data_IF_420712058943
#
_entry.id   IF_420712058943
#
_cell.length_a   1.000
_cell.length_b   1.000
_cell.length_c   1.000
_cell.angle_alpha   90.00
_cell.angle_beta   90.00
_cell.angle_gamma   90.00
#
_symmetry.space_group_name_H-M   'P 1'
#
loop_
_entity.id
_entity.type
_entity.pdbx_description
1 polymer ?
#
# COMPACT_ATOMS: atom_id res chain seq x y z
N UNK A 1 -33.21 7.81 -9.82
CA UNK A 1 -32.67 7.25 -10.26
C UNK A 1 -31.78 7.03 -9.93
N UNK A 2 -31.05 5.99 -9.30
CA UNK A 2 -29.86 5.53 -8.57
C UNK A 2 -29.07 5.13 -9.81
N UNK A 3 -27.82 5.92 -10.03
CA UNK A 3 -26.71 5.17 -10.59
C UNK A 3 -25.49 4.56 -9.91
N UNK A 4 -25.70 3.39 -9.14
CA UNK A 4 -24.39 2.66 -8.79
C UNK A 4 -23.52 2.38 -9.69
N UNK A 5 -22.00 3.05 -9.48
CA UNK A 5 -20.93 2.77 -10.14
C UNK A 5 -19.90 1.57 -9.34
N UNK A 6 -20.10 0.42 -9.31
CA UNK A 6 -18.85 -0.46 -8.23
C UNK A 6 -17.73 -0.39 -9.21
N UNK A 7 -16.63 0.20 -8.81
CA UNK A 7 -15.28 -0.25 -9.84
C UNK A 7 -14.54 -0.72 -8.65
N UNK A 8 -14.23 -1.84 -8.89
CA UNK A 8 -13.31 -2.85 -7.94
C UNK A 8 -11.82 -2.60 -8.43
N UNK A 9 -11.02 -1.98 -7.37
CA UNK A 9 -9.73 -1.57 -7.76
C UNK A 9 -9.03 -2.89 -7.28
N UNK A 10 -8.20 -3.80 -8.51
CA UNK A 10 -7.59 -4.60 -7.93
C UNK A 10 -5.98 -4.55 -7.91
N UNK A 11 -5.66 -3.98 -6.56
CA UNK A 11 -4.43 -4.16 -6.49
C UNK A 11 -3.66 -5.14 -7.21
N UNK A 12 -2.73 -5.50 -8.58
CA UNK A 12 -1.70 -6.36 -8.95
C UNK A 12 -0.63 -5.89 -8.45
N UNK A 13 0.10 -6.59 -7.17
CA UNK A 13 1.08 -6.71 -6.26
C UNK A 13 2.38 -7.12 -7.27
N UNK A 14 3.22 -6.38 -8.18
CA UNK A 14 4.12 -6.89 -9.02
C UNK A 14 5.21 -7.05 -7.77
N UNK A 15 5.43 -8.25 -7.53
CA UNK A 15 6.86 -8.66 -6.94
C UNK A 15 8.30 -8.53 -7.73
N UNK A 16 8.71 -7.58 -7.30
CA UNK A 16 10.50 -7.54 -8.06
C UNK A 16 11.05 -8.29 -7.91
N UNK A 17 11.08 -9.67 -8.33
CA UNK A 17 12.11 -10.22 -8.42
C UNK A 17 13.10 -9.81 -9.38
N UNK A 18 14.16 -9.19 -8.15
CA UNK A 18 15.69 -8.82 -8.83
C UNK A 18 16.10 -10.09 -9.22
N UNK A 19 16.78 -10.45 -10.81
CA UNK A 19 17.75 -11.82 -10.85
C UNK A 19 19.04 -11.17 -10.25
N UNK A 20 19.38 -12.39 -9.22
CA UNK A 20 20.46 -12.53 -8.61
C UNK A 20 21.76 -13.01 -9.98
N UNK A 21 22.28 -11.25 -10.61
CA UNK A 21 23.29 -11.81 -11.30
C UNK A 21 24.30 -12.28 -10.78
N UNK A 22 24.55 -13.31 -11.34
CA UNK A 22 25.91 -13.90 -10.72
C UNK A 22 27.29 -13.48 -10.47
N UNK A 23 27.59 -13.42 -9.60
CA UNK A 23 29.20 -13.27 -9.35
C UNK A 23 29.98 -12.97 -10.70
N UNK A 24 30.18 -12.23 -11.29
CA UNK A 24 30.98 -11.15 -11.99
C UNK A 24 32.70 -12.05 -11.22
N UNK A 25 32.89 -13.11 -12.60
CA UNK A 25 34.24 -13.54 -11.91
C UNK A 25 35.34 -12.31 -12.83
N UNK A 26 36.23 -11.77 -11.81
CA UNK A 26 37.41 -10.99 -12.44
C UNK A 26 37.92 -10.92 -13.00
N UNK A 27 38.19 -10.38 -14.51
CA UNK A 27 39.13 -10.61 -15.65
C UNK A 27 40.21 -10.77 -15.27
N UNK A 28 40.58 -11.88 -15.48
CA UNK A 28 42.43 -12.01 -15.20
C UNK A 28 42.95 -11.43 -16.48
N UNK A 29 43.69 -10.47 -16.55
CA UNK A 29 44.47 -9.66 -17.57
C UNK A 29 45.58 -10.97 -17.55
N UNK A 30 45.58 -11.45 -18.93
CA UNK A 30 45.89 -12.44 -19.76
C UNK A 30 47.56 -11.83 -19.91
N UNK A 31 48.61 -11.89 -19.22
CA UNK A 31 49.51 -11.05 -19.73
C UNK A 31 49.84 -12.27 -20.68
N UNK A 32 49.94 -11.58 -21.91
CA UNK A 32 50.07 -12.46 -22.96
C UNK A 32 51.38 -12.00 -23.74
N UNK A 33 52.87 -12.69 -23.85
CA UNK A 33 54.08 -12.48 -23.99
C UNK A 33 54.18 -11.30 -25.14
N UNK A 34 55.47 -10.13 -24.94
CA UNK A 34 56.25 -9.55 -25.80
C UNK A 34 56.49 -10.48 -26.68
N UNK A 35 55.94 -10.31 -28.43
CA UNK A 35 56.51 -10.28 -29.22
C UNK A 35 56.49 -9.24 -30.17
N UNK A 36 57.64 -8.60 -30.81
CA UNK A 36 57.68 -7.01 -31.36
C UNK A 36 57.62 -6.96 -32.60
N UNK A 37 56.11 -7.40 -32.95
CA UNK A 37 55.36 -7.16 -34.26
C UNK A 37 54.49 -5.77 -34.92
N UNK A 38 55.29 -5.25 -35.22
CA UNK A 38 55.15 -4.38 -36.17
C UNK A 38 54.10 -3.05 -35.67
N UNK A 39 54.33 -2.14 -35.29
CA UNK A 39 53.74 -0.72 -35.34
C UNK A 39 52.41 -0.75 -36.46
N UNK A 40 51.32 -1.54 -36.24
CA UNK A 40 50.15 -1.02 -36.85
C UNK A 40 49.47 0.26 -36.21
N UNK A 41 49.52 1.19 -37.41
CA UNK A 41 48.91 2.34 -36.97
C UNK A 41 47.58 2.32 -37.20
N UNK A 42 46.49 1.62 -35.93
CA UNK A 42 44.98 1.54 -35.81
C UNK A 42 44.67 3.31 -36.01
N UNK A 43 44.26 3.93 -37.14
CA UNK A 43 43.58 4.94 -37.24
C UNK A 43 42.44 4.74 -36.44
N UNK A 44 41.67 4.63 -35.51
CA UNK A 44 40.53 4.26 -34.74
C UNK A 44 39.91 5.64 -34.97
N UNK A 45 39.00 5.84 -35.40
CA UNK A 45 37.90 6.71 -36.01
C UNK A 45 37.54 7.38 -34.53
N UNK A 46 37.08 8.91 -34.87
CA UNK A 46 36.80 9.31 -33.17
C UNK A 46 35.49 9.02 -32.93
N UNK A 47 35.09 8.46 -32.44
CA UNK A 47 34.37 7.70 -31.67
C UNK A 47 32.47 8.48 -32.09
N UNK A 48 31.69 7.75 -31.60
CA UNK A 48 29.97 8.56 -31.97
C UNK A 48 29.99 9.94 -30.88
N UNK A 49 30.79 9.64 -29.22
CA UNK A 49 30.83 10.76 -28.46
C UNK A 49 31.40 11.59 -28.66
N UNK A 50 32.44 11.67 -29.29
CA UNK A 50 32.96 12.82 -30.17
C UNK A 50 32.45 13.81 -31.11
N UNK A 51 31.68 13.42 -31.87
CA UNK A 51 30.87 13.88 -32.72
C UNK A 51 29.39 14.62 -31.78
N UNK A 52 29.02 13.87 -31.08
CA UNK A 52 27.63 13.95 -30.51
C UNK A 52 28.08 15.43 -29.26
N UNK A 53 29.05 15.16 -28.37
CA UNK A 53 29.53 16.59 -27.74
C UNK A 53 29.32 17.62 -29.12
N UNK A 54 30.51 17.58 -29.99
CA UNK A 54 30.32 18.64 -30.89
C UNK A 54 28.67 19.17 -31.18
N UNK A 55 28.04 18.34 -31.15
CA UNK A 55 26.41 18.85 -31.90
C UNK A 55 26.08 19.42 -30.37
N UNK A 56 26.49 19.34 -29.28
CA UNK A 56 25.77 20.20 -28.17
C UNK A 56 25.76 21.53 -28.46
N UNK A 57 26.93 21.96 -29.03
CA UNK A 57 26.91 23.56 -28.72
C UNK A 57 26.20 24.12 -30.18
N UNK A 58 25.69 23.64 -31.56
CA UNK A 58 24.85 23.84 -32.06
C UNK A 58 23.55 23.81 -31.47
N UNK A 59 23.27 22.80 -31.29
CA UNK A 59 21.93 22.31 -30.46
C UNK A 59 21.49 23.41 -29.17
N UNK A 60 22.46 24.00 -28.36
CA UNK A 60 22.58 24.38 -27.31
C UNK A 60 22.05 26.14 -27.75
N UNK A 61 22.65 26.62 -28.80
CA UNK A 61 22.53 27.55 -29.58
C UNK A 61 21.55 28.00 -29.93
N UNK A 62 21.09 26.59 -30.89
CA UNK A 62 19.00 26.88 -31.45
C UNK A 62 18.43 26.82 -30.30
N UNK A 63 18.37 26.25 -29.27
CA UNK A 63 17.75 26.43 -27.90
C UNK A 63 17.61 27.42 -27.56
N UNK A 64 18.99 28.34 -27.65
CA UNK A 64 19.12 29.65 -26.83
C UNK A 64 18.22 30.69 -27.61
N UNK A 65 18.57 30.45 -28.89
CA UNK A 65 17.54 31.33 -29.84
C UNK A 65 16.14 31.21 -29.94
N UNK A 66 15.35 29.94 -30.07
CA UNK A 66 14.31 29.84 -29.83
C UNK A 66 13.66 29.80 -28.68
N UNK A 67 14.55 30.41 -27.10
CA UNK A 67 14.07 30.70 -26.14
C UNK A 67 14.01 32.43 -25.98
N UNK A 68 14.64 33.23 -26.90
CA UNK A 68 14.86 34.46 -26.55
C UNK A 68 13.46 34.94 -26.35
N UNK A 69 12.96 35.93 -25.87
CA UNK A 69 11.76 37.21 -26.09
C UNK A 69 11.31 37.55 -27.70
N UNK A 70 10.02 37.09 -27.46
CA UNK A 70 9.58 37.39 -29.44
C UNK A 70 9.26 38.76 -29.23
N UNK A 71 9.30 39.81 -27.97
CA UNK A 71 8.53 40.87 -27.81
C UNK A 71 9.16 41.25 -26.33
N UNK A 72 9.50 42.88 -25.69
CA UNK A 72 9.86 43.12 -24.47
C UNK A 72 8.31 43.00 -23.39
N UNK A 73 8.66 41.76 -22.73
CA UNK A 73 7.56 41.76 -21.99
C UNK A 73 6.74 40.27 -22.21
N UNK A 74 6.72 39.37 -23.53
CA UNK A 74 6.17 38.64 -24.45
C UNK A 74 6.36 37.34 -24.08
N UNK A 75 5.89 36.37 -22.49
CA UNK A 75 6.67 35.09 -23.18
C UNK A 75 6.22 34.54 -24.52
N UNK A 76 7.52 33.94 -25.06
CA UNK A 76 7.58 32.79 -26.37
C UNK A 76 6.77 31.63 -26.13
N UNK A 77 6.22 31.18 -27.37
CA UNK A 77 5.02 30.59 -27.20
C UNK A 77 5.40 28.90 -26.86
N UNK A 78 6.72 28.53 -27.20
CA UNK A 78 7.57 27.55 -25.85
C UNK A 78 7.83 27.51 -24.47
N UNK A 79 7.71 28.59 -24.18
CA UNK A 79 7.52 29.28 -22.50
C UNK A 79 6.12 29.09 -22.28
N UNK A 80 5.13 29.68 -23.17
CA UNK A 80 3.76 29.50 -22.63
C UNK A 80 3.52 28.45 -22.91
N UNK A 81 3.73 27.63 -23.49
CA UNK A 81 3.29 25.79 -23.67
C UNK A 81 3.95 24.82 -22.46
N UNK A 82 5.14 25.52 -22.13
CA UNK A 82 5.76 25.23 -20.43
C UNK A 82 5.23 25.30 -19.51
N UNK A 83 4.93 26.58 -19.62
CA UNK A 83 3.66 27.08 -18.58
C UNK A 83 2.34 26.29 -18.05
N UNK A 84 1.90 26.32 -19.39
CA UNK A 84 0.53 25.69 -19.33
C UNK A 84 0.63 24.56 -19.07
N UNK A 85 0.98 23.36 -19.83
CA UNK A 85 1.96 22.49 -19.06
C UNK A 85 2.43 22.21 -18.04
N UNK A 86 2.99 23.03 -16.89
CA UNK A 86 3.04 23.14 -15.76
C UNK A 86 2.11 23.37 -14.97
N UNK A 87 1.24 24.29 -15.05
CA UNK A 87 -0.01 24.60 -14.48
C UNK A 87 -1.27 23.27 -14.47
N UNK A 88 -1.35 22.64 -15.28
CA UNK A 88 -2.15 21.26 -15.66
C UNK A 88 -1.36 20.43 -14.63
N UNK A 89 -0.34 19.93 -14.90
CA UNK A 89 0.34 18.96 -14.25
C UNK A 89 0.14 19.33 -12.86
N UNK A 90 0.55 20.71 -12.04
CA UNK A 90 0.11 21.18 -10.74
C UNK A 90 -0.90 21.08 -10.15
N UNK A 91 -2.39 21.00 -11.17
CA UNK A 91 -3.67 20.88 -10.97
C UNK A 91 -4.12 19.37 -10.89
N UNK A 92 -3.47 18.25 -11.37
CA UNK A 92 -3.34 17.11 -11.42
C UNK A 92 -2.47 16.41 -10.23
N UNK A 93 -1.93 17.27 -9.72
CA UNK A 93 -0.83 16.78 -8.58
C UNK A 93 -1.68 17.41 -7.31
N UNK A 94 -2.71 18.23 -7.52
CA UNK A 94 -2.95 18.68 -6.47
C UNK A 94 -4.33 18.16 -6.17
N UNK A 95 -5.29 17.23 -7.34
CA UNK A 95 -6.41 16.36 -7.58
C UNK A 95 -6.34 14.82 -6.58
N UNK A 96 -5.01 14.50 -7.12
CA UNK A 96 -4.30 13.27 -6.47
C UNK A 96 -4.10 13.49 -4.77
N UNK A 97 -3.68 14.76 -4.36
CA UNK A 97 -3.51 14.79 -3.18
C UNK A 97 -4.52 14.90 -2.12
N UNK A 98 -5.13 15.38 -2.55
CA UNK A 98 -6.97 15.65 -2.18
C UNK A 98 -7.52 14.34 -2.23
N UNK A 99 -7.79 13.76 -3.12
CA UNK A 99 -7.82 12.28 -3.02
C UNK A 99 -7.64 11.67 -2.00
N UNK A 100 -6.13 11.60 -2.04
CA UNK A 100 -5.24 10.96 -0.48
C UNK A 100 -5.77 11.31 0.36
N UNK A 101 -5.82 12.54 1.15
CA UNK A 101 -6.07 13.22 2.30
C UNK A 101 -7.28 12.82 2.84
N UNK A 102 -8.59 12.63 1.44
CA UNK A 102 -10.09 12.26 1.84
C UNK A 102 -10.23 10.60 1.64
N UNK A 103 -9.04 10.03 1.37
CA UNK A 103 -9.50 9.10 1.59
C UNK A 103 -8.66 8.23 3.25
N UNK A 104 -7.58 8.98 3.56
CA UNK A 104 -6.97 9.03 4.67
C UNK A 104 -7.98 8.93 5.93
N UNK A 105 -8.82 10.02 5.81
CA UNK A 105 -10.17 10.58 6.70
C UNK A 105 -10.94 9.71 6.95
N UNK A 106 -11.41 9.53 5.34
CA UNK A 106 -12.47 8.08 5.93
C UNK A 106 -12.39 7.17 6.68
N UNK A 107 -10.18 6.58 6.40
CA UNK A 107 -10.25 5.86 6.91
C UNK A 107 -9.86 5.81 8.31
N UNK A 108 -9.60 6.98 8.68
CA UNK A 108 -9.49 7.30 9.99
C UNK A 108 -10.84 7.46 10.57
N UNK A 109 -11.60 8.23 10.21
CA UNK A 109 -13.41 7.62 10.31
C UNK A 109 -13.91 6.44 10.60
N UNK A 110 -13.65 5.48 10.03
CA UNK A 110 -13.86 3.77 10.17
C UNK A 110 -13.21 3.39 11.04
N UNK A 111 -12.22 3.86 11.34
CA UNK A 111 -11.59 3.33 12.28
C UNK A 111 -12.23 3.22 13.72
N UNK A 112 -11.91 5.32 14.10
CA UNK A 112 -13.07 5.92 14.73
C UNK A 112 -14.22 4.73 15.18
N UNK A 113 -15.15 4.35 14.62
CA UNK A 113 -16.20 3.70 14.30
C UNK A 113 -15.46 2.22 14.61
N UNK A 114 -14.88 1.70 14.42
CA UNK A 114 -14.62 0.13 14.63
C UNK A 114 -14.20 -0.11 16.15
N UNK A 115 -13.25 0.76 16.64
CA UNK A 115 -12.78 0.93 18.06
C UNK A 115 -13.41 1.25 19.43
N UNK A 116 -14.44 2.46 18.69
CA UNK A 116 -15.15 3.06 19.86
C UNK A 116 -16.22 2.85 19.37
N UNK A 117 -17.14 2.45 18.73
CA UNK A 117 -18.58 2.15 18.80
C UNK A 117 -19.17 1.13 19.41
N UNK A 118 -17.76 0.26 19.99
CA UNK A 118 -18.15 -1.25 21.43
C UNK A 118 -17.57 -0.58 22.80
N UNK A 119 -17.66 0.53 22.82
CA UNK A 119 -16.87 0.95 24.00
C UNK A 119 -17.73 1.40 25.02
N UNK A 120 -18.82 1.22 24.77
CA UNK A 120 -20.15 1.04 25.68
C UNK A 120 -20.15 -0.12 26.26
N UNK A 121 -20.22 -1.21 24.93
CA UNK A 121 -20.90 -2.76 25.12
C UNK A 121 -19.59 -3.42 26.05
N UNK A 122 -20.09 -4.27 26.81
CA UNK A 122 -18.50 -5.33 27.05
C UNK A 122 -18.25 -6.06 26.01
N UNK A 123 -16.61 -6.25 25.88
CA UNK A 123 -16.07 -7.26 25.13
C UNK A 123 -16.32 -8.69 25.41
N UNK A 124 -17.14 -9.04 26.17
CA UNK A 124 -17.69 -9.83 26.25
C UNK A 124 -19.09 -10.52 25.83
N UNK A 125 -19.05 -11.47 25.34
CA UNK A 125 -20.67 -12.01 24.37
C UNK A 125 -21.26 -12.93 24.92
N UNK A 126 -22.63 -12.79 25.75
CA UNK A 126 -23.02 -13.78 26.50
C UNK A 126 -23.19 -14.76 25.03
N UNK A 127 -22.90 -15.99 25.34
CA UNK A 127 -23.15 -17.29 24.24
C UNK A 127 -24.65 -17.90 24.83
N UNK A 128 -25.40 -18.25 23.55
CA UNK A 128 -26.65 -18.79 23.82
C UNK A 128 -26.78 -20.09 24.79
N UNK A 129 -25.44 -20.96 24.82
CA UNK A 129 -25.52 -22.17 25.23
C UNK A 129 -23.84 -22.31 25.21
N UNK A 130 -23.28 -23.22 26.04
CA UNK A 130 -21.53 -23.43 26.74
C UNK A 130 -21.34 -24.21 25.78
N UNK A 131 -21.80 -25.20 24.70
CA UNK A 131 -20.92 -25.81 23.57
C UNK A 131 -20.83 -24.79 22.52
N UNK A 132 -21.54 -23.55 22.29
CA UNK A 132 -21.09 -22.76 20.96
C UNK A 132 -19.79 -22.33 21.05
N UNK A 133 -19.09 -22.02 22.09
CA UNK A 133 -17.66 -22.36 22.22
C UNK A 133 -16.80 -22.80 21.28
N UNK A 134 -17.73 -24.34 20.86
CA UNK A 134 -16.42 -25.33 20.31
C UNK A 134 -17.14 -25.68 18.89
N UNK A 135 -17.97 -24.55 18.38
CA UNK A 135 -18.91 -25.25 17.36
C UNK A 135 -17.35 -24.24 15.82
N UNK A 136 -17.10 -25.55 15.17
CA UNK A 136 -16.07 -25.36 14.49
C UNK A 136 -15.53 -26.37 13.48
N UNK A 137 -14.84 -25.98 12.48
CA UNK A 137 -14.52 -27.32 11.33
C UNK A 137 -13.90 -28.19 12.38
N UNK A 138 -14.25 -29.82 12.08
CA UNK A 138 -13.69 -30.99 12.83
C UNK A 138 -12.33 -31.57 12.43
N UNK A 139 -12.05 -30.64 11.55
CA UNK A 139 -11.06 -31.19 10.85
C UNK A 139 -9.59 -30.14 11.14
N UNK A 140 -8.30 -30.40 11.33
CA UNK A 140 -7.33 -29.58 11.17
C UNK A 140 -7.17 -28.54 12.53
N UNK A 141 -7.43 -28.81 13.60
CA UNK A 141 -7.42 -28.46 14.70
C UNK A 141 -5.98 -28.73 15.51
N UNK A 142 -5.23 -27.71 15.76
CA UNK A 142 -3.90 -28.01 16.42
C UNK A 142 -4.16 -28.32 18.11
N UNK A 143 -3.74 -29.40 18.58
CA UNK A 143 -3.63 -30.16 19.98
C UNK A 143 -3.47 -28.36 21.20
N UNK A 144 -4.75 -28.33 21.86
CA UNK A 144 -4.75 -27.52 22.78
C UNK A 144 -5.49 -26.01 21.96
N UNK A 145 -6.23 -26.25 20.97
CA UNK A 145 -6.92 -24.51 20.69
C UNK A 145 -8.06 -24.48 21.50
N UNK A 146 -8.87 -25.51 21.80
CA UNK A 146 -9.92 -25.52 22.71
C UNK A 146 -9.76 -25.05 23.89
N UNK A 147 -10.18 -23.66 24.35
CA UNK A 147 -10.17 -23.83 25.93
C UNK A 147 -11.05 -24.52 27.03
N UNK A 148 -10.10 -24.51 28.87
CA UNK A 148 -10.73 -24.87 29.63
C UNK A 148 -12.54 -24.91 29.70
N UNK A 149 -13.54 -25.46 29.43
CA UNK A 149 -14.63 -25.18 29.70
C UNK A 149 -15.40 -25.05 31.06
N UNK A 150 -14.90 -25.81 32.17
CA UNK A 150 -15.31 -25.70 33.53
C UNK A 150 -15.69 -24.53 34.11
N UNK A 151 -15.07 -23.81 33.28
CA UNK A 151 -15.22 -21.99 34.53
C UNK A 151 -16.43 -21.92 33.20
N UNK A 152 -16.78 -21.87 32.18
CA UNK A 152 -18.05 -21.31 31.88
C UNK A 152 -19.00 -22.38 32.17
N UNK A 153 -18.85 -23.30 32.33
CA UNK A 153 -19.67 -24.19 33.01
C UNK A 153 -20.37 -23.79 34.50
N UNK A 154 -19.46 -23.46 34.90
CA UNK A 154 -19.71 -23.29 36.49
C UNK A 154 -20.46 -21.70 36.24
N UNK A 155 -20.27 -20.50 35.49
CA UNK A 155 -20.57 -19.17 35.47
C UNK A 155 -21.89 -19.57 35.10
N UNK A 156 -22.52 -20.67 34.54
CA UNK A 156 -23.85 -20.56 33.70
C UNK A 156 -24.63 -21.32 34.59
N UNK A 157 -23.94 -22.38 35.61
CA UNK A 157 -25.18 -22.79 36.58
C UNK A 157 -25.36 -22.20 37.67
N UNK A 158 -24.32 -20.85 38.06
CA UNK A 158 -24.39 -20.35 39.37
C UNK A 158 -25.86 -19.11 38.36
N UNK A 159 -25.55 -18.74 37.53
CA UNK A 159 -26.73 -17.88 36.75
C UNK A 159 -28.39 -18.95 36.75
N UNK A 160 -28.25 -20.14 36.18
CA UNK A 160 -29.09 -20.82 36.58
C UNK A 160 -29.89 -20.89 38.18
N UNK A 161 -29.03 -20.83 39.11
CA UNK A 161 -29.80 -21.28 40.59
C UNK A 161 -30.15 -19.74 41.35
N UNK A 162 -29.22 -19.10 40.59
CA UNK A 162 -29.70 -17.41 40.41
C UNK A 162 -31.48 -17.03 40.06
N UNK A 163 -31.07 -17.84 38.91
CA UNK A 163 -32.54 -17.67 38.49
C UNK A 163 -33.94 -18.40 38.94
N UNK A 164 -33.85 -19.50 39.46
CA UNK A 164 -34.67 -20.59 40.15
C UNK A 164 -34.76 -19.69 41.65
N UNK A 165 -33.83 -19.43 42.47
CA UNK A 165 -34.13 -18.65 43.70
C UNK A 165 -35.07 -17.33 43.56
N UNK A 166 -34.76 -16.72 42.48
CA UNK A 166 -35.79 -15.42 41.70
C UNK A 166 -37.08 -15.80 41.79
N UNK A 167 -36.92 -17.15 40.85
CA UNK A 167 -38.89 -17.71 40.48
C UNK A 167 -39.33 -18.32 41.59
N UNK A 168 -38.70 -19.15 42.67
CA UNK A 168 -39.35 -19.53 44.23
C UNK A 168 -39.34 -18.40 44.82
N UNK A 169 -38.75 -16.96 44.70
CA UNK A 169 -39.05 -15.96 46.12
C UNK A 169 -40.90 -15.19 45.11
N UNK A 170 -40.62 -15.55 44.12
CA UNK A 170 -41.28 -14.82 43.23
C UNK A 170 -43.14 -15.39 43.13
N UNK A 171 -43.21 -16.42 42.94
CA UNK A 171 -44.33 -17.58 43.42
C UNK A 171 -44.64 -17.52 45.25
N UNK A 172 -43.56 -17.88 46.24
CA UNK A 172 -43.69 -17.65 47.11
C UNK A 172 -44.40 -16.12 47.58
N UNK A 173 -44.07 -14.57 47.15
CA UNK A 173 -44.50 -13.54 47.24
C UNK A 173 -46.38 -13.35 46.73
N UNK A 174 -46.26 -14.77 45.54
CA UNK A 174 -47.72 -14.46 44.96
C UNK A 174 -48.95 -15.57 45.88
N UNK A 175 -47.88 -16.44 46.80
CA UNK A 175 -48.55 -17.24 47.31
C UNK A 175 -49.28 -16.25 48.64
N UNK A 176 -48.36 -15.42 49.21
CA UNK A 176 -48.71 -14.84 50.25
C UNK A 176 -49.41 -13.84 49.85
N UNK A 177 -49.93 -13.20 48.98
CA UNK A 177 -51.46 -11.90 48.51
C UNK A 177 -51.88 -12.82 48.34
#
# INVERSE_FOLDING_TARGET
MLRTTAAGVSRRTIASQLPNAGRQQARRWASGGSVPDIAHNVNEPLGFAFWATFAVVPVLTGIYQLSKYANEGEMNWLARKVFDYQVEMNDTWQDRNVARTQAYEKAAHDKHLFLYANMGESPYHEVRFPDAIWVGCPRNVPAGHYANVDYVVEHYRQKYLASEEKKTKKLAAKESS
#
